data_IF_423124055935
#
_entry.id   IF_423124055935
#
_cell.length_a   1.000
_cell.length_b   1.000
_cell.length_c   1.000
_cell.angle_alpha   90.00
_cell.angle_beta   90.00
_cell.angle_gamma   90.00
#
_symmetry.space_group_name_H-M   'P 1'
#
loop_
_entity.id
_entity.type
_entity.pdbx_description
1 polymer ?
#
# COMPACT_ATOMS: atom_id res chain seq x y z
N UNK A 1 -4.36 10.15 3.22
CA UNK A 1 -4.68 10.89 1.88
C UNK A 1 -5.33 11.96 2.12
N UNK A 2 -4.32 13.05 2.05
CA UNK A 2 -5.16 14.96 2.30
C UNK A 2 -5.71 15.51 1.24
N UNK A 3 -7.04 15.89 1.83
CA UNK A 3 -7.82 16.63 0.86
C UNK A 3 -7.34 17.64 0.24
N UNK A 4 -7.17 17.71 -1.17
CA UNK A 4 -6.56 18.53 -2.06
C UNK A 4 -7.46 18.43 -3.14
N UNK A 5 -8.41 19.45 -3.33
CA UNK A 5 -9.28 19.84 -4.65
C UNK A 5 -8.40 19.91 -5.87
N UNK A 6 -7.19 20.62 -5.58
CA UNK A 6 -6.62 21.50 -6.74
C UNK A 6 -4.66 20.91 -6.65
N UNK A 7 -4.82 21.04 -7.94
CA UNK A 7 -2.63 20.78 -8.50
C UNK A 7 -2.37 22.44 -8.97
N UNK A 8 -2.84 23.20 -7.87
CA UNK A 8 -2.52 24.34 -8.51
C UNK A 8 -0.51 24.00 -8.70
N UNK A 9 -0.35 24.71 -9.41
CA UNK A 9 0.95 24.27 -10.30
C UNK A 9 1.87 25.50 -9.27
N UNK A 10 2.52 24.69 -8.51
CA UNK A 10 3.73 24.87 -8.07
C UNK A 10 5.13 24.38 -8.95
N UNK A 11 5.94 25.93 -9.62
CA UNK A 11 6.79 25.53 -10.61
C UNK A 11 7.66 24.87 -9.93
N UNK A 12 7.87 23.06 -10.48
CA UNK A 12 8.89 21.99 -10.37
C UNK A 12 10.38 22.55 -10.91
N UNK A 13 11.16 22.57 -9.74
CA UNK A 13 12.47 23.08 -10.18
C UNK A 13 13.32 22.18 -10.86
N UNK A 14 13.20 22.47 -12.45
CA UNK A 14 14.34 21.55 -13.24
C UNK A 14 15.69 21.66 -12.74
N UNK A 15 15.71 19.98 -12.67
CA UNK A 15 16.76 19.50 -12.29
C UNK A 15 18.14 20.18 -13.18
N UNK A 16 19.20 21.10 -12.60
CA UNK A 16 19.88 21.98 -12.97
C UNK A 16 20.76 21.06 -13.64
N UNK A 17 20.75 21.20 -14.93
CA UNK A 17 22.23 20.93 -16.00
C UNK A 17 23.12 22.16 -16.03
N UNK A 18 24.33 22.29 -15.87
CA UNK A 18 24.92 23.17 -15.30
C UNK A 18 25.00 24.13 -16.62
N UNK A 19 25.39 25.37 -16.60
CA UNK A 19 26.00 26.46 -17.78
C UNK A 19 24.84 27.90 -17.78
N UNK A 20 25.67 29.04 -17.45
CA UNK A 20 24.82 30.41 -17.25
C UNK A 20 24.28 30.67 -18.33
N UNK A 21 23.14 31.69 -18.13
CA UNK A 21 22.40 32.35 -18.97
C UNK A 21 21.69 31.79 -19.85
N UNK A 22 20.33 31.84 -19.72
CA UNK A 22 19.27 32.31 -20.87
C UNK A 22 18.07 32.59 -19.69
N UNK A 23 17.49 33.64 -20.39
CA UNK A 23 16.14 34.17 -18.98
C UNK A 23 14.41 33.17 -19.35
N UNK A 24 14.08 33.04 -18.31
CA UNK A 24 12.66 31.42 -18.25
C UNK A 24 11.71 32.29 -19.76
N UNK A 25 11.46 30.88 -20.62
CA UNK A 25 10.43 31.61 -21.50
C UNK A 25 9.55 30.18 -21.02
N UNK A 26 7.91 30.98 -20.76
CA UNK A 26 7.02 30.11 -20.11
C UNK A 26 6.44 29.13 -21.33
N UNK A 27 6.85 27.70 -21.15
CA UNK A 27 6.22 27.20 -22.27
C UNK A 27 4.90 26.43 -21.48
N UNK A 28 3.73 26.65 -22.11
CA UNK A 28 2.33 25.73 -21.71
C UNK A 28 2.12 23.98 -22.15
N UNK A 29 2.69 23.44 -22.13
CA UNK A 29 2.61 22.48 -21.77
C UNK A 29 3.53 21.78 -20.47
N UNK A 30 3.43 20.68 -20.14
CA UNK A 30 4.25 19.82 -18.96
C UNK A 30 4.58 18.83 -20.21
N UNK A 31 5.59 18.86 -20.64
CA UNK A 31 6.60 17.47 -20.91
C UNK A 31 6.10 16.45 -20.19
N UNK A 32 6.21 15.53 -20.94
CA UNK A 32 6.29 13.89 -19.91
C UNK A 32 7.41 13.87 -19.66
N UNK A 33 7.33 13.68 -17.87
CA UNK A 33 8.36 13.32 -17.06
C UNK A 33 8.65 11.70 -17.60
N UNK A 34 10.27 11.93 -17.71
CA UNK A 34 11.24 10.64 -17.43
C UNK A 34 10.16 10.31 -16.41
N UNK A 35 10.56 8.69 -16.61
CA UNK A 35 9.94 7.46 -15.97
C UNK A 35 11.11 7.35 -15.13
N UNK A 36 12.24 7.73 -15.11
CA UNK A 36 13.75 8.30 -13.90
C UNK A 36 13.19 9.47 -13.13
N UNK A 37 12.16 10.08 -13.14
CA UNK A 37 11.89 11.40 -12.08
C UNK A 37 11.12 10.58 -10.95
N UNK A 38 11.60 9.62 -9.93
CA UNK A 38 11.86 9.48 -8.55
C UNK A 38 11.23 10.08 -7.59
N UNK A 39 9.54 10.21 -7.41
CA UNK A 39 9.02 11.21 -6.52
C UNK A 39 9.40 10.66 -5.38
N UNK A 40 10.05 11.30 -4.22
CA UNK A 40 10.21 10.27 -2.75
C UNK A 40 9.03 11.30 -1.73
N UNK A 41 8.24 10.79 -0.79
CA UNK A 41 7.49 11.18 -0.38
C UNK A 41 6.24 11.55 -0.41
N UNK A 42 6.24 12.69 0.50
CA UNK A 42 5.62 13.92 0.48
C UNK A 42 5.56 15.69 -0.53
N UNK A 43 7.17 15.22 -1.51
CA UNK A 43 7.48 15.88 -2.35
C UNK A 43 6.53 16.13 -3.36
N UNK A 44 6.32 17.09 -4.41
CA UNK A 44 4.96 17.32 -5.50
C UNK A 44 3.99 17.19 -5.27
N UNK A 45 3.58 17.80 -4.76
CA UNK A 45 2.03 17.73 -3.99
C UNK A 45 1.00 18.36 -5.01
N UNK A 46 1.32 18.52 -6.05
CA UNK A 46 0.24 18.66 -7.27
C UNK A 46 0.14 17.94 -7.88
N UNK A 47 1.24 16.92 -8.10
CA UNK A 47 1.07 15.80 -8.94
C UNK A 47 0.09 14.91 -8.15
N UNK A 48 -1.23 14.88 -8.49
CA UNK A 48 -2.03 13.77 -7.70
C UNK A 48 -2.28 12.67 -8.68
N UNK A 49 -2.91 11.58 -8.08
CA UNK A 49 -3.10 10.42 -8.33
C UNK A 49 -2.17 9.37 -8.73
N UNK A 50 -0.96 9.48 -8.31
CA UNK A 50 0.45 9.11 -8.58
C UNK A 50 0.50 8.04 -7.58
N UNK A 51 1.67 7.17 -7.54
CA UNK A 51 2.29 6.20 -6.83
C UNK A 51 3.57 7.14 -5.66
N UNK A 52 3.49 6.76 -4.33
CA UNK A 52 4.55 7.55 -3.31
C UNK A 52 4.88 6.35 -2.62
N UNK A 53 6.17 6.68 -2.14
CA UNK A 53 6.88 5.92 -1.53
C UNK A 53 7.14 6.61 0.31
N UNK A 54 7.20 5.51 1.01
CA UNK A 54 7.91 5.74 2.78
C UNK A 54 9.66 5.93 2.29
N UNK A 55 9.91 6.62 3.14
CA UNK A 55 9.56 7.22 4.55
C UNK A 55 8.93 8.36 3.13
N UNK A 56 7.85 9.24 4.40
CA UNK A 56 7.31 10.83 3.79
C UNK A 56 8.13 12.00 4.51
N UNK A 57 9.10 11.74 5.09
CA UNK A 57 10.04 13.04 5.78
C UNK A 57 11.10 12.93 4.49
N UNK A 58 11.83 13.77 4.60
CA UNK A 58 13.06 14.43 3.32
C UNK A 58 14.46 13.58 4.09
N UNK A 59 14.40 13.78 5.74
CA UNK A 59 15.24 13.70 6.29
C UNK A 59 15.75 11.93 6.91
N UNK A 60 14.45 11.29 6.44
CA UNK A 60 15.09 9.67 6.41
C UNK A 60 15.24 8.95 5.00
N UNK A 61 16.35 7.81 5.44
CA UNK A 61 16.80 7.18 4.18
C UNK A 61 15.44 6.76 3.01
N UNK A 62 15.80 7.16 1.66
CA UNK A 62 14.67 6.40 1.16
C UNK A 62 14.34 4.92 1.05
N UNK A 63 12.85 4.86 0.68
CA UNK A 63 13.03 3.33 0.67
C UNK A 63 11.74 2.68 -0.91
N UNK A 64 11.88 1.31 -0.76
CA UNK A 64 10.93 1.03 -2.02
C UNK A 64 9.50 1.05 -1.75
N UNK A 65 9.68 1.06 -0.43
CA UNK A 65 8.25 0.67 -0.05
C UNK A 65 7.07 1.81 -0.29
N UNK A 66 5.94 1.22 -0.55
CA UNK A 66 4.88 2.37 -1.13
C UNK A 66 4.24 2.75 0.04
N UNK A 67 3.37 3.48 -0.76
CA UNK A 67 2.10 4.29 0.60
C UNK A 67 1.29 2.92 0.91
N UNK A 68 0.66 3.26 1.64
CA UNK A 68 -0.51 2.30 2.44
C UNK A 68 -2.06 2.39 1.35
N UNK A 69 -1.82 3.78 0.96
CA UNK A 69 -2.93 3.76 -0.44
C UNK A 69 -2.84 3.52 -1.41
N UNK A 70 -1.51 3.33 -2.13
CA UNK A 70 -0.96 2.49 -3.13
C UNK A 70 -1.07 0.75 -2.91
N UNK A 71 -0.61 0.76 -1.68
CA UNK A 71 -0.73 -1.12 -1.82
C UNK A 71 -2.31 -1.65 -1.54
N UNK A 72 -2.69 -0.80 -0.89
CA UNK A 72 -4.89 -1.23 -0.65
C UNK A 72 -4.97 -1.13 -2.06
N UNK A 73 -4.71 -0.06 -3.25
CA UNK A 73 -5.38 0.08 -4.23
C UNK A 73 -5.01 -1.27 -5.10
N UNK A 74 -3.43 -1.57 -4.99
CA UNK A 74 -2.94 -2.99 -5.94
C UNK A 74 -4.12 -4.12 -4.97
N UNK A 75 -4.59 -4.10 -3.73
CA UNK A 75 -4.84 -5.33 -3.66
C UNK A 75 -6.62 -5.55 -4.21
N UNK A 76 -6.99 -4.11 -4.80
CA UNK A 76 -8.23 -4.18 -5.48
C UNK A 76 -8.18 -5.04 -6.85
N UNK A 77 -6.84 -5.23 -7.24
CA UNK A 77 -6.88 -6.14 -8.46
C UNK A 77 -5.99 -7.32 -7.88
N UNK A 78 -5.66 -7.66 -6.65
CA UNK A 78 -4.46 -9.06 -6.82
C UNK A 78 -5.13 -9.61 -5.20
N UNK A 79 -6.21 -9.39 -4.93
CA UNK A 79 -6.70 -10.03 -3.56
C UNK A 79 -5.99 -9.80 -2.17
N UNK A 80 -6.21 -9.81 -1.44
CA UNK A 80 -5.36 -10.00 0.08
C UNK A 80 -4.50 -11.13 0.33
N UNK A 81 -4.38 -11.73 -0.69
CA UNK A 81 -3.16 -12.99 -0.77
C UNK A 81 -2.34 -12.77 -1.17
N UNK A 82 -1.26 -13.31 -0.32
CA UNK A 82 0.27 -13.59 -0.52
C UNK A 82 0.30 -14.39 -1.73
N UNK A 83 1.73 -14.54 -2.44
CA UNK A 83 2.54 -15.19 -3.36
C UNK A 83 1.59 -16.81 -3.14
N UNK A 84 2.17 -17.46 -2.34
CA UNK A 84 2.41 -18.54 -1.47
C UNK A 84 0.80 -18.99 -1.29
N UNK A 85 -0.10 -17.97 -0.52
CA UNK A 85 -1.02 -18.40 -0.04
C UNK A 85 -2.21 -18.69 -1.33
N UNK A 86 -2.19 -18.06 -2.59
CA UNK A 86 -2.86 -17.92 -3.73
C UNK A 86 -3.03 -19.24 -4.62
N UNK A 87 -1.51 -20.02 -4.08
CA UNK A 87 -1.59 -21.26 -4.43
C UNK A 87 -2.79 -22.58 -3.85
N UNK A 88 -3.06 -22.04 -2.12
CA UNK A 88 -3.49 -22.72 -1.94
C UNK A 88 -5.05 -22.68 -1.30
N UNK A 89 -5.14 -20.99 -1.87
CA UNK A 89 -6.84 -20.86 -1.60
C UNK A 89 -6.85 -19.75 -3.06
N UNK A 90 -8.42 -19.75 -3.28
CA UNK A 90 -8.87 -19.13 -4.92
C UNK A 90 -8.59 -17.18 -4.16
N UNK A 91 -8.05 -16.65 -4.82
CA UNK A 91 -8.64 -14.82 -4.71
C UNK A 91 -9.63 -14.94 -4.99
N UNK A 92 -10.34 -15.46 -5.48
CA UNK A 92 -11.89 -14.69 -6.22
C UNK A 92 -12.74 -14.06 -4.96
N UNK A 93 -12.39 -14.37 -4.10
CA UNK A 93 -13.04 -13.88 -2.44
C UNK A 93 -12.26 -13.33 -1.59
N UNK A 94 -10.94 -13.50 -1.89
CA UNK A 94 -10.21 -12.92 -1.12
C UNK A 94 -9.45 -11.35 -1.08
N UNK A 95 -10.85 -10.42 -1.31
CA UNK A 95 -10.67 -9.24 -1.12
C UNK A 95 -11.49 -8.09 -0.17
N UNK A 96 -11.03 -6.83 -0.25
CA UNK A 96 -11.57 -5.79 0.82
C UNK A 96 -12.56 -5.59 -0.01
N UNK A 97 -14.12 -5.78 1.27
CA UNK A 97 -15.26 -5.59 1.03
C UNK A 97 -15.70 -3.36 1.37
N UNK A 98 -15.17 -3.45 2.65
CA UNK A 98 -15.28 -2.05 3.15
C UNK A 98 -13.57 -1.34 3.62
N UNK A 99 -13.53 -0.06 3.39
CA UNK A 99 -12.56 0.44 4.76
C UNK A 99 -13.15 1.40 5.00
N UNK A 100 -12.95 1.31 6.24
CA UNK A 100 -13.52 2.63 7.28
C UNK A 100 -12.70 3.00 7.81
N UNK A 101 -12.41 4.51 8.13
CA UNK A 101 -11.41 5.86 8.24
C UNK A 101 -12.61 6.46 9.01
N UNK A 102 -11.24 6.64 10.40
CA UNK A 102 -12.61 8.06 11.30
C UNK A 102 -12.89 9.14 10.20
N UNK A 103 -13.83 9.50 10.75
CA UNK A 103 -14.78 10.53 10.22
C UNK A 103 -14.17 12.30 9.82
N UNK A 104 -13.11 12.62 10.79
CA UNK A 104 -11.93 13.38 11.00
C UNK A 104 -10.85 13.46 9.81
N UNK A 105 -10.68 11.78 9.68
CA UNK A 105 -9.57 12.03 8.55
C UNK A 105 -9.88 11.48 7.34
N UNK A 106 -10.91 11.19 7.12
CA UNK A 106 -11.92 11.28 5.95
C UNK A 106 -12.07 12.30 5.17
N UNK A 107 -11.14 11.80 3.71
CA UNK A 107 -11.26 12.70 2.24
C UNK A 107 -12.00 12.02 1.42
N UNK A 108 -13.52 12.42 0.85
CA UNK A 108 -13.82 11.97 -0.33
C UNK A 108 -13.74 12.16 -1.07
N UNK A 109 -12.81 13.03 -2.18
CA UNK A 109 -11.79 13.56 -3.09
C UNK A 109 -10.83 12.71 -3.19
N UNK A 110 -10.11 12.69 -1.98
CA UNK A 110 -8.88 11.85 -1.88
C UNK A 110 -9.29 10.57 -1.81
N UNK A 111 -10.45 9.96 -1.32
CA UNK A 111 -10.72 8.41 -1.54
C UNK A 111 -10.98 8.25 -3.28
N UNK A 112 -12.17 9.10 -3.63
CA UNK A 112 -12.49 8.74 -4.71
C UNK A 112 -11.33 8.88 -5.90
N UNK A 113 -9.86 9.36 -5.83
CA UNK A 113 -8.77 9.43 -6.76
C UNK A 113 -8.03 8.47 -6.38
N UNK A 114 -7.93 7.74 -5.07
CA UNK A 114 -7.42 6.44 -4.70
C UNK A 114 -7.86 5.35 -5.21
N UNK A 115 -8.85 5.52 -5.28
CA UNK A 115 -9.72 3.63 -5.12
C UNK A 115 -10.99 3.40 -5.55
N UNK A 116 -11.70 4.36 -6.09
CA UNK A 116 -12.72 4.32 -7.00
C UNK A 116 -12.79 4.17 -8.35
N UNK A 117 -13.42 3.18 -8.81
CA UNK A 117 -13.85 2.98 -10.75
C UNK A 117 -14.04 4.11 -11.63
N UNK A 118 -14.35 5.70 -10.84
CA UNK A 118 -14.65 6.15 -11.48
C UNK A 118 -15.80 6.51 -12.03
N UNK A 119 -16.88 5.80 -11.53
CA UNK A 119 -18.20 5.98 -11.75
C UNK A 119 -18.71 6.17 -10.17
N UNK A 120 -19.86 7.22 -10.10
CA UNK A 120 -20.78 7.89 -9.09
C UNK A 120 -20.44 9.26 -9.57
N UNK A 121 -21.57 10.30 -9.15
CA UNK A 121 -22.06 11.63 -9.29
C UNK A 121 -21.73 11.64 -7.65
N UNK A 122 -21.44 12.27 -7.27
CA UNK A 122 -21.84 12.97 -5.95
C UNK A 122 -22.62 14.12 -6.36
N UNK A 123 -24.04 14.34 -5.73
CA UNK A 123 -25.10 15.24 -6.61
C UNK A 123 -24.15 16.61 -6.12
N UNK A 124 -23.56 16.84 -5.43
CA UNK A 124 -22.52 18.13 -4.87
C UNK A 124 -21.28 18.47 -5.72
N UNK A 125 -21.25 18.26 -7.00
CA UNK A 125 -19.80 18.09 -7.38
C UNK A 125 -20.33 18.90 -8.86
N UNK A 126 -20.78 20.05 -8.61
CA UNK A 126 -20.83 21.07 -9.73
C UNK A 126 -19.82 21.75 -10.16
N UNK A 127 -18.57 20.73 -10.51
CA UNK A 127 -17.49 21.70 -11.52
C UNK A 127 -16.58 21.88 -10.22
N UNK A 128 -15.14 21.91 -11.30
CA UNK A 128 -13.97 21.80 -11.25
C UNK A 128 -13.48 20.77 -9.71
N UNK A 129 -12.62 20.20 -10.94
CA UNK A 129 -11.21 19.50 -10.10
C UNK A 129 -11.50 17.86 -9.20
N UNK A 130 -12.49 17.00 -9.91
CA UNK A 130 -12.64 15.88 -10.06
C UNK A 130 -11.42 15.11 -10.72
N UNK A 131 -10.58 15.30 -10.50
CA UNK A 131 -9.31 14.64 -10.48
C UNK A 131 -9.85 12.98 -10.86
N UNK A 132 -9.37 12.20 -12.23
CA UNK A 132 -10.07 11.04 -12.45
C UNK A 132 -9.85 9.99 -11.35
N UNK A 133 -10.43 9.43 -11.33
CA UNK A 133 -10.12 8.24 -9.87
C UNK A 133 -9.36 7.22 -10.89
N UNK A 134 -8.03 6.97 -10.43
CA UNK A 134 -6.50 6.46 -10.62
C UNK A 134 -7.43 5.13 -11.39
N UNK A 135 -7.64 4.43 -10.68
CA UNK A 135 -8.31 2.52 -10.70
C UNK A 135 -9.69 2.90 -12.23
N UNK A 136 -9.80 3.65 -12.41
CA UNK A 136 -10.86 3.60 -13.53
C UNK A 136 -10.47 2.92 -14.68
N UNK A 137 -9.56 2.98 -15.23
CA UNK A 137 -9.15 2.05 -16.23
C UNK A 137 -9.14 0.48 -15.70
N UNK A 138 -9.15 0.40 -14.59
CA UNK A 138 -8.98 -1.23 -14.35
C UNK A 138 -10.75 -1.62 -14.58
N UNK A 139 -11.17 -0.70 -14.03
CA UNK A 139 -12.97 -0.92 -13.91
C UNK A 139 -13.96 -1.68 -15.25
N UNK A 140 -12.99 -1.51 -16.47
CA UNK A 140 -13.74 -1.93 -17.74
C UNK A 140 -13.85 -3.17 -17.83
N UNK A 141 -15.16 -4.02 -18.02
CA UNK A 141 -15.47 -5.50 -18.44
C UNK A 141 -14.66 -5.85 -19.37
N UNK A 142 -14.34 -7.43 -19.06
CA UNK A 142 -13.98 -7.87 -20.32
C UNK A 142 -12.07 -7.50 -20.76
N UNK A 143 -11.40 -6.83 -19.90
CA UNK A 143 -10.23 -7.11 -20.03
C UNK A 143 -9.15 -8.48 -20.32
N UNK A 144 -8.28 -8.41 -20.98
CA UNK A 144 -7.48 -9.52 -21.08
C UNK A 144 -7.19 -10.42 -19.54
N UNK A 145 -6.44 -9.26 -18.43
CA UNK A 145 -5.80 -9.88 -17.45
C UNK A 145 -6.32 -10.27 -15.72
N UNK A 146 -8.03 -10.26 -16.35
CA UNK A 146 -9.35 -10.08 -15.61
C UNK A 146 -10.11 -11.43 -15.92
N UNK A 147 -9.93 -12.46 -16.84
CA UNK A 147 -10.49 -13.74 -17.62
C UNK A 147 -10.14 -14.83 -16.39
N UNK A 148 -8.48 -14.91 -16.08
CA UNK A 148 -8.67 -16.31 -15.34
C UNK A 148 -8.37 -16.42 -13.95
N UNK A 149 -8.11 -17.52 -13.88
CA UNK A 149 -6.83 -17.20 -11.94
C UNK A 149 -8.10 -16.24 -10.50
N UNK A 150 -9.36 -16.05 -11.15
CA UNK A 150 -9.98 -15.00 -9.71
C UNK A 150 -9.40 -14.19 -9.38
N UNK A 151 -8.88 -13.56 -10.57
CA UNK A 151 -8.19 -12.28 -10.28
C UNK A 151 -8.90 -11.22 -10.93
N UNK A 152 -9.60 -10.04 -10.48
CA UNK A 152 -10.13 -9.09 -10.96
C UNK A 152 -10.49 -7.65 -10.43
N UNK A 153 -10.85 -6.51 -11.07
CA UNK A 153 -10.84 -5.70 -9.80
C UNK A 153 -11.78 -5.58 -8.98
N UNK A 154 -12.20 -5.73 -7.62
CA UNK A 154 -12.75 -5.48 -7.00
C UNK A 154 -12.75 -4.06 -6.13
N UNK A 155 -13.69 -3.07 -6.28
CA UNK A 155 -14.10 -1.78 -5.51
C UNK A 155 -14.46 -2.30 -4.36
N UNK A 156 -13.85 -1.42 -2.78
CA UNK A 156 -14.14 -1.41 -2.21
C UNK A 156 -15.15 -0.05 -1.69
N UNK A 157 -16.41 -0.59 -0.68
CA UNK A 157 -16.98 0.88 0.25
C UNK A 157 -15.61 1.42 1.17
N UNK A 158 -15.84 2.78 1.02
CA UNK A 158 -15.29 3.45 2.33
C UNK A 158 -16.40 4.09 3.39
N UNK A 159 -16.16 3.63 3.94
CA UNK A 159 -17.18 4.18 5.10
C UNK A 159 -16.68 4.73 6.43
N UNK A 160 -17.12 6.04 7.20
CA UNK A 160 -16.82 6.75 8.44
C UNK A 160 -16.87 6.22 9.60
N UNK A 161 -16.19 6.42 10.45
CA UNK A 161 -17.15 6.03 11.84
C UNK A 161 -16.30 7.45 12.90
N UNK A 162 -17.23 7.47 14.10
CA UNK A 162 -17.21 8.54 14.65
C UNK A 162 -16.13 8.06 16.28
N UNK A 163 -15.94 6.50 16.06
CA UNK A 163 -14.85 6.46 16.95
C UNK A 163 -13.48 6.50 16.96
N UNK A 164 -12.34 7.37 17.92
CA UNK A 164 -11.46 8.14 17.62
C UNK A 164 -10.45 7.34 18.89
N UNK A 165 -8.91 7.07 18.86
CA UNK A 165 -7.69 6.87 19.25
C UNK A 165 -7.84 8.49 19.90
N UNK A 166 -7.77 8.56 21.41
CA UNK A 166 -7.16 9.03 22.77
C UNK A 166 -6.31 10.11 22.15
N UNK A 167 -5.35 9.52 21.37
CA UNK A 167 -3.69 10.11 20.88
C UNK A 167 -3.97 10.23 19.45
N UNK A 168 -5.22 10.30 18.66
CA UNK A 168 -5.43 10.53 17.48
C UNK A 168 -4.46 12.12 16.91
N UNK A 169 -4.09 12.09 15.49
CA UNK A 169 -3.51 13.78 15.53
C UNK A 169 -4.75 14.36 15.02
N UNK A 170 -5.20 15.33 15.13
CA UNK A 170 -6.35 16.21 14.29
C UNK A 170 -5.54 17.37 13.39
N UNK A 171 -6.07 17.59 12.50
CA UNK A 171 -6.50 18.60 12.00
C UNK A 171 -6.18 20.09 12.78
N UNK A 172 -5.69 20.90 12.48
CA UNK A 172 -5.69 22.35 13.44
C UNK A 172 -7.39 22.77 12.49
N UNK A 173 -8.38 23.24 13.53
CA UNK A 173 -9.70 23.14 13.34
C UNK A 173 -9.21 24.61 12.83
N UNK A 174 -9.29 24.87 11.46
CA UNK A 174 -10.25 26.36 10.68
C UNK A 174 -10.74 26.96 10.64
N UNK A 175 -10.94 27.46 12.16
CA UNK A 175 -11.87 28.45 12.24
C UNK A 175 -12.23 29.31 11.51
N UNK A 176 -13.33 29.90 10.62
CA UNK A 176 -13.90 30.92 9.28
C UNK A 176 -12.86 32.14 9.98
N UNK A 177 -12.38 33.10 9.07
CA UNK A 177 -11.81 34.42 9.73
C UNK A 177 -13.24 35.24 9.96
N UNK A 178 -12.90 35.25 11.54
CA UNK A 178 -13.58 36.31 12.04
C UNK A 178 -13.75 37.85 10.88
N UNK A 179 -15.15 38.49 10.26
CA UNK A 179 -15.54 39.56 9.89
C UNK A 179 -14.44 40.38 10.50
N UNK A 180 -13.81 41.27 10.18
CA UNK A 180 -13.11 42.12 10.95
C UNK A 180 -13.78 43.75 11.04
N UNK A 181 -14.36 43.83 11.94
CA UNK A 181 -15.39 45.27 12.61
C UNK A 181 -14.53 45.95 13.13
N UNK A 182 -13.79 46.54 12.56
CA UNK A 182 -12.76 47.73 12.84
C UNK A 182 -14.24 49.05 13.49
N UNK A 183 -13.53 48.48 15.07
CA UNK A 183 -14.29 49.59 16.20
C UNK A 183 -13.56 49.54 17.06
N UNK A 184 -12.57 50.55 17.64
CA UNK A 184 -11.86 50.61 18.93
C UNK A 184 -12.71 50.56 19.98
N UNK A 185 -12.83 49.74 21.01
CA UNK A 185 -13.74 49.87 22.55
C UNK A 185 -12.44 51.03 23.18
N UNK A 186 -12.80 51.19 24.35
CA UNK A 186 -12.16 52.12 25.16
C UNK A 186 -11.65 51.39 26.35
N UNK A 187 -10.50 51.80 26.48
CA UNK A 187 -9.94 50.31 27.44
C UNK A 187 -10.22 51.72 28.90
N UNK A 188 -11.07 50.81 30.07
CA UNK A 188 -11.04 51.36 31.26
C UNK A 188 -11.19 50.10 32.12
N UNK A 189 -10.41 49.35 32.72
CA UNK A 189 -11.20 48.59 33.77
C UNK A 189 -9.50 48.23 34.87
N UNK A 190 -9.82 49.50 35.65
CA UNK A 190 -8.82 48.76 36.76
C UNK A 190 -9.51 48.17 37.90
N UNK A 191 -8.97 47.13 38.11
CA UNK A 191 -9.07 45.38 38.99
C UNK A 191 -7.34 44.59 38.74
N UNK A 192 -7.11 44.36 40.22
CA UNK A 192 -5.90 43.47 40.24
C UNK A 192 -6.41 41.82 40.60
N UNK A 193 -6.75 41.02 39.69
CA UNK A 193 -6.36 40.42 40.19
C UNK A 193 -6.85 38.76 39.42
N UNK A 194 -6.42 37.88 39.25
CA UNK A 194 -6.00 36.32 38.45
C UNK A 194 -5.54 36.20 37.08
N UNK A 195 -4.38 36.12 37.14
CA UNK A 195 -3.46 35.40 36.07
C UNK A 195 -4.52 34.16 35.71
N UNK A 196 -5.28 34.16 35.05
CA UNK A 196 -5.76 32.31 34.55
C UNK A 196 -5.11 32.26 32.90
N UNK A 197 -3.73 32.28 33.03
CA UNK A 197 -3.00 31.39 31.73
C UNK A 197 -3.23 30.14 31.26
N UNK A 198 -4.89 30.16 30.93
CA UNK A 198 -5.24 29.14 30.17
C UNK A 198 -4.05 28.83 28.98
N UNK A 199 -2.93 28.33 29.82
CA UNK A 199 -2.08 26.96 29.07
C UNK A 199 -2.22 25.54 28.88
N UNK A 200 -3.37 26.12 27.37
CA UNK A 200 -3.44 24.54 26.97
C UNK A 200 -2.27 24.50 26.43
N UNK A 201 -1.40 23.31 27.24
CA UNK A 201 -0.37 22.67 26.67
C UNK A 201 -0.45 21.84 26.04
N UNK A 202 0.08 22.01 24.26
CA UNK A 202 -0.34 21.55 23.43
C UNK A 202 0.59 20.19 23.78
N UNK A 203 -0.15 18.87 23.64
CA UNK A 203 0.30 17.35 23.95
C UNK A 203 1.15 17.14 22.31
N UNK A 204 2.12 16.74 23.23
CA UNK A 204 2.98 16.56 21.54
C UNK A 204 2.81 15.19 21.56
N UNK A 205 2.03 14.63 20.58
CA UNK A 205 1.73 13.42 19.63
C UNK A 205 2.98 12.98 19.12
N UNK A 206 4.05 12.00 19.40
CA UNK A 206 4.95 11.21 18.87
C UNK A 206 4.63 9.36 18.03
N UNK A 207 4.65 9.51 17.39
CA UNK A 207 4.30 7.98 16.87
C UNK A 207 5.35 6.91 17.84
N UNK A 208 4.90 5.91 18.14
CA UNK A 208 5.40 4.71 18.34
C UNK A 208 6.41 3.99 17.66
N UNK A 209 7.76 3.68 17.93
CA UNK A 209 8.32 2.76 17.22
C UNK A 209 7.97 1.34 17.31
N UNK A 210 6.90 0.73 18.21
CA UNK A 210 6.32 -0.48 18.60
C UNK A 210 5.33 -0.91 16.78
N UNK A 211 5.39 -1.71 16.43
CA UNK A 211 4.32 -2.57 15.37
C UNK A 211 3.48 -3.57 16.21
N UNK A 212 2.60 -3.55 16.88
CA UNK A 212 1.72 -5.34 17.25
C UNK A 212 0.91 -5.76 16.17
N UNK A 213 0.78 -6.90 15.98
CA UNK A 213 -0.16 -7.37 15.54
C UNK A 213 -1.03 -8.27 16.15
N UNK A 214 -1.91 -8.60 16.58
CA UNK A 214 -2.96 -9.60 16.76
C UNK A 214 -3.76 -10.28 15.72
N UNK A 215 -4.17 -11.40 15.69
CA UNK A 215 -4.99 -12.40 15.03
C UNK A 215 -6.38 -13.30 16.11
N UNK A 216 -7.10 -13.80 15.11
CA UNK A 216 -8.48 -14.24 15.95
C UNK A 216 -7.63 -16.02 16.32
N UNK A 217 -6.68 -16.37 15.65
CA UNK A 217 -6.15 -17.11 16.39
C UNK A 217 -5.03 -16.97 17.87
N UNK A 218 -4.86 -16.16 18.52
CA UNK A 218 -4.24 -15.70 19.60
C UNK A 218 -2.93 -15.62 19.48
N UNK A 219 -2.50 -15.20 17.79
CA UNK A 219 -1.67 -14.82 18.03
C UNK A 219 -0.72 -13.52 18.05
N UNK A 220 -0.18 -13.18 19.10
CA UNK A 220 0.59 -11.20 19.39
C UNK A 220 1.60 -11.65 19.35
N UNK A 221 2.26 -10.39 18.57
CA UNK A 221 3.69 -9.75 18.47
C UNK A 221 3.99 -8.85 18.73
N UNK A 222 4.77 -8.26 18.84
CA UNK A 222 5.39 -7.26 18.84
C UNK A 222 6.89 -6.69 18.19
N UNK A 223 6.98 -6.29 17.00
CA UNK A 223 8.01 -5.61 15.98
C UNK A 223 8.19 -4.45 16.60
N UNK A 224 9.86 -4.49 16.78
CA UNK A 224 10.23 -2.55 17.07
C UNK A 224 11.07 -2.66 15.27
N UNK A 225 10.96 -1.18 15.64
CA UNK A 225 11.32 -0.52 14.23
C UNK A 225 10.98 -0.82 12.78
N UNK A 226 9.51 -1.27 12.40
CA UNK A 226 9.15 -2.18 11.25
C UNK A 226 9.90 -1.93 10.09
N UNK A 227 10.30 -0.76 9.74
CA UNK A 227 10.72 -0.40 8.21
C UNK A 227 12.46 -0.51 7.95
N UNK A 228 12.95 -0.24 9.51
CA UNK A 228 14.67 -1.08 9.77
C UNK A 228 14.49 -2.45 9.94
N UNK A 229 14.19 -3.05 10.92
CA UNK A 229 14.25 -4.34 11.50
C UNK A 229 13.49 -5.09 11.42
N UNK A 230 12.07 -4.90 11.81
CA UNK A 230 11.02 -5.77 10.92
C UNK A 230 10.84 -7.34 12.39
N UNK A 231 11.42 -7.09 13.25
CA UNK A 231 11.62 -8.48 13.66
C UNK A 231 11.26 -8.20 15.79
N UNK A 232 11.24 -9.16 16.41
CA UNK A 232 11.11 -8.77 17.66
C UNK A 232 12.29 -8.13 18.31
N UNK A 233 12.13 -7.29 19.33
CA UNK A 233 13.33 -7.52 19.99
C UNK A 233 14.20 -8.27 20.95
N UNK A 234 13.59 -9.11 21.49
CA UNK A 234 14.27 -10.03 22.31
C UNK A 234 15.01 -10.57 21.10
N UNK A 235 15.35 -11.14 20.27
CA UNK A 235 15.56 -12.36 19.18
C UNK A 235 16.27 -11.29 18.26
N UNK A 236 17.54 -11.37 18.06
CA UNK A 236 18.13 -10.57 17.08
C UNK A 236 18.34 -11.84 15.82
N UNK A 237 18.32 -12.94 15.94
CA UNK A 237 18.48 -14.25 14.41
C UNK A 237 16.72 -14.41 14.06
N UNK A 238 17.15 -15.31 13.12
CA UNK A 238 15.92 -15.80 12.53
C UNK A 238 14.36 -16.08 13.44
N UNK A 239 14.93 -16.35 14.52
CA UNK A 239 13.91 -16.69 15.60
C UNK A 239 12.88 -15.74 15.85
N UNK A 240 13.70 -14.53 15.81
CA UNK A 240 12.66 -13.04 15.96
C UNK A 240 11.85 -12.66 15.04
N UNK A 241 12.47 -13.58 13.63
CA UNK A 241 11.28 -13.16 12.72
C UNK A 241 9.78 -12.90 13.09
N UNK A 242 9.10 -11.84 12.15
CA UNK A 242 7.82 -11.83 12.04
C UNK A 242 6.92 -13.29 11.89
N UNK A 243 5.71 -13.64 12.14
CA UNK A 243 5.14 -14.84 12.17
C UNK A 243 4.72 -14.46 10.74
N UNK A 244 4.17 -13.29 10.27
CA UNK A 244 3.85 -12.63 8.46
C UNK A 244 5.43 -12.57 7.82
N UNK A 245 6.50 -12.85 7.73
CA UNK A 245 7.45 -12.84 7.31
C UNK A 245 7.49 -13.61 5.99
N UNK A 246 7.74 -13.13 4.99
CA UNK A 246 8.07 -14.19 3.56
C UNK A 246 8.42 -15.36 4.00
N UNK A 247 9.62 -15.82 4.36
CA UNK A 247 10.07 -16.89 5.01
C UNK A 247 9.21 -17.62 6.01
N UNK A 248 8.03 -17.17 7.05
CA UNK A 248 7.24 -17.87 7.86
C UNK A 248 6.33 -18.10 7.22
N UNK A 249 5.68 -17.06 5.92
CA UNK A 249 4.37 -17.68 5.37
C UNK A 249 4.70 -18.70 4.46
N UNK A 250 6.22 -18.75 4.03
CA UNK A 250 6.49 -19.83 2.72
C UNK A 250 6.14 -21.31 3.19
N UNK A 251 7.00 -21.11 4.57
CA UNK A 251 7.15 -22.13 5.13
C UNK A 251 5.75 -23.03 5.60
N UNK A 252 5.14 -21.63 6.21
CA UNK A 252 3.74 -22.70 6.90
C UNK A 252 2.62 -22.34 4.98
N UNK A 253 3.19 -22.37 4.21
CA UNK A 253 2.40 -22.64 2.85
C UNK A 253 2.84 -24.01 2.30
N UNK A 254 4.30 -24.18 2.70
CA UNK A 254 5.33 -25.70 2.47
C UNK A 254 4.28 -26.57 3.67
N UNK A 255 4.23 -26.49 4.37
CA UNK A 255 3.51 -27.70 5.26
C UNK A 255 2.16 -27.38 5.12
N UNK A 256 1.47 -27.10 4.99
CA UNK A 256 -0.06 -27.18 4.62
C UNK A 256 -0.19 -27.34 3.16
N UNK A 257 0.71 -27.72 2.07
CA UNK A 257 0.88 -28.38 0.74
C UNK A 257 0.94 -29.94 1.23
N UNK A 258 1.79 -30.49 1.93
CA UNK A 258 2.48 -31.78 2.70
C UNK A 258 0.89 -32.32 2.90
N UNK A 259 0.03 -31.84 3.15
CA UNK A 259 -1.60 -32.58 4.00
C UNK A 259 -1.94 -32.59 2.40
N UNK A 260 -2.02 -31.96 1.39
CA UNK A 260 -2.56 -32.03 0.05
C UNK A 260 -2.86 -33.44 -0.37
N UNK A 261 -3.94 -34.04 -0.44
CA UNK A 261 -4.24 -35.20 -1.20
C UNK A 261 -3.71 -35.51 -2.52
N UNK A 262 -2.48 -36.41 -3.30
CA UNK A 262 -2.28 -36.08 -4.24
C UNK A 262 -2.88 -36.25 -6.00
N UNK A 263 -4.40 -37.02 -5.68
CA UNK A 263 -5.70 -37.15 -6.02
C UNK A 263 -6.62 -36.21 -6.61
N UNK A 264 -6.05 -34.68 -5.52
CA UNK A 264 -6.99 -33.49 -5.77
C UNK A 264 -6.72 -33.16 -6.97
N UNK A 265 -7.04 -32.31 -7.79
CA UNK A 265 -7.10 -31.40 -8.71
C UNK A 265 -5.57 -30.39 -8.45
N UNK A 266 -4.45 -30.82 -8.95
CA UNK A 266 -3.32 -29.28 -9.45
C UNK A 266 -2.48 -29.45 -7.97
N UNK A 267 -3.23 -30.35 -6.97
CA UNK A 267 -2.06 -30.70 -5.92
C UNK A 267 -0.69 -31.07 -5.81
N UNK A 268 -0.47 -31.90 -7.07
CA UNK A 268 1.27 -32.03 -7.47
C UNK A 268 1.93 -30.87 -7.61
N UNK A 269 0.97 -30.04 -8.32
CA UNK A 269 1.58 -29.17 -9.31
C UNK A 269 1.80 -27.95 -8.28
N UNK A 270 0.84 -27.90 -7.55
CA UNK A 270 1.15 -27.01 -5.81
C UNK A 270 2.04 -27.20 -5.18
N UNK A 271 2.24 -28.18 -4.53
CA UNK A 271 3.01 -29.06 -3.89
C UNK A 271 4.95 -28.66 -4.67
N UNK A 272 4.74 -29.41 -5.53
CA UNK A 272 6.44 -28.92 -6.52
C UNK A 272 6.34 -27.39 -6.85
N UNK A 273 5.58 -26.50 -6.73
CA UNK A 273 5.57 -25.11 -6.66
C UNK A 273 6.10 -24.60 -5.46
N UNK A 274 5.53 -25.26 -5.07
CA UNK A 274 6.07 -24.36 -2.88
C UNK A 274 6.61 -25.45 -2.72
N UNK A 275 7.70 -26.04 -3.46
CA UNK A 275 9.21 -27.33 -2.97
C UNK A 275 8.49 -27.98 -1.72
N UNK A 276 7.04 -28.76 -1.77
CA UNK A 276 6.73 -29.39 -0.51
C UNK A 276 7.28 -31.23 -1.01
N UNK A 277 8.09 -31.42 -0.24
CA UNK A 277 8.30 -33.10 -0.92
C UNK A 277 7.79 -33.94 -0.69
N UNK A 278 7.18 -34.21 -2.15
CA UNK A 278 6.09 -35.30 -2.12
C UNK A 278 7.22 -36.99 -1.74
N UNK A 279 6.74 -37.48 -0.83
CA UNK A 279 6.88 -39.16 -0.43
C UNK A 279 7.15 -39.81 -1.98
N UNK A 280 8.43 -40.61 -2.36
CA UNK A 280 8.03 -41.46 -3.73
C UNK A 280 6.68 -42.64 -3.30
N UNK A 281 5.73 -42.73 -3.11
CA UNK A 281 4.93 -43.79 -3.24
C UNK A 281 4.65 -43.94 -4.51
N UNK A 282 4.85 -44.70 -5.09
CA UNK A 282 4.54 -45.89 -6.28
C UNK A 282 4.69 -45.68 -7.51
N UNK A 283 5.86 -45.92 -8.06
CA UNK A 283 5.88 -46.47 -9.65
C UNK A 283 5.11 -46.51 -10.80
N UNK A 284 5.22 -45.40 -11.50
CA UNK A 284 3.94 -45.20 -13.06
C UNK A 284 4.81 -44.88 -14.25
N UNK A 285 5.57 -45.48 -14.83
CA UNK A 285 6.39 -44.74 -15.93
C UNK A 285 5.57 -44.36 -17.10
N UNK A 286 4.93 -42.86 -17.58
CA UNK A 286 5.25 -42.58 -18.58
C UNK A 286 4.49 -41.11 -18.50
N UNK A 287 5.17 -39.90 -18.58
CA UNK A 287 4.55 -38.97 -18.73
C UNK A 287 5.92 -37.99 -19.05
N UNK A 288 6.66 -37.78 -20.47
CA UNK A 288 7.23 -36.79 -20.66
C UNK A 288 6.68 -35.86 -20.69
N UNK A 289 6.53 -34.91 -19.34
CA UNK A 289 5.96 -33.58 -19.62
C UNK A 289 7.36 -32.86 -19.00
N UNK A 290 7.68 -31.63 -19.43
CA UNK A 290 8.88 -30.33 -19.02
C UNK A 290 8.98 -30.45 -17.49
N UNK A 291 9.91 -31.43 -17.08
CA UNK A 291 10.01 -31.61 -15.55
C UNK A 291 10.54 -30.04 -14.91
N UNK A 292 9.61 -29.19 -14.96
CA UNK A 292 9.99 -27.55 -13.82
C UNK A 292 10.69 -27.71 -12.97
N UNK A 293 11.80 -28.12 -11.91
CA UNK A 293 12.26 -27.92 -11.06
C UNK A 293 11.56 -27.11 -9.67
N UNK A 294 11.73 -27.72 -8.38
CA UNK A 294 10.92 -27.19 -7.06
C UNK A 294 11.38 -25.84 -7.55
N UNK A 295 10.63 -25.07 -6.63
CA UNK A 295 11.32 -23.16 -6.45
C UNK A 295 11.97 -23.35 -5.16
N UNK A 296 13.51 -22.60 -6.50
CA UNK A 296 14.68 -22.83 -5.31
C UNK A 296 14.94 -21.59 -4.56
N UNK A 297 14.76 -20.88 -4.72
CA UNK A 297 14.02 -19.59 -4.18
C UNK A 297 12.69 -18.88 -4.17
N UNK A 298 12.41 -18.13 -3.41
CA UNK A 298 11.25 -17.36 -3.16
C UNK A 298 10.49 -16.57 -4.53
N UNK A 299 11.56 -15.96 -5.02
CA UNK A 299 11.80 -15.59 -6.13
C UNK A 299 11.33 -16.44 -7.17
N UNK A 300 11.88 -17.91 -7.12
CA UNK A 300 11.62 -18.90 -8.18
C UNK A 300 9.74 -19.18 -8.03
N UNK A 301 9.44 -18.90 -6.34
CA UNK A 301 7.77 -19.41 -5.76
C UNK A 301 6.85 -18.87 -6.96
N UNK A 302 7.49 -17.17 -6.97
CA UNK A 302 6.68 -15.99 -7.28
C UNK A 302 6.57 -16.26 -8.88
N UNK A 303 7.35 -16.98 -9.56
CA UNK A 303 7.23 -16.90 -11.16
C UNK A 303 6.81 -18.15 -11.91
N UNK A 304 6.13 -19.60 -11.05
CA UNK A 304 5.42 -20.26 -11.09
C UNK A 304 4.62 -20.22 -12.38
N UNK A 305 4.25 -20.64 -13.21
CA UNK A 305 3.48 -20.57 -14.34
C UNK A 305 1.93 -20.66 -13.45
N UNK A 306 1.66 -21.02 -12.21
CA UNK A 306 0.63 -21.23 -11.44
C UNK A 306 0.16 -19.60 -10.82
N UNK A 307 0.92 -19.17 -10.99
CA UNK A 307 0.92 -17.87 -10.48
C UNK A 307 0.48 -16.62 -11.37
N UNK A 308 0.93 -17.42 -12.75
CA UNK A 308 0.58 -16.36 -13.95
C UNK A 308 -0.75 -15.09 -14.00
N UNK A 309 -1.77 -15.77 -13.66
CA UNK A 309 -2.71 -14.73 -13.48
C UNK A 309 -2.18 -13.70 -12.93
N UNK A 310 -2.02 -14.48 -11.26
CA UNK A 310 -1.29 -12.80 -10.28
C UNK A 310 -0.70 -12.03 -10.94
N UNK A 311 0.60 -12.43 -11.59
CA UNK A 311 1.71 -11.70 -11.99
C UNK A 311 0.97 -10.52 -13.33
N UNK A 312 0.16 -10.86 -14.32
CA UNK A 312 -1.11 -10.18 -15.13
C UNK A 312 -1.43 -9.20 -14.35
N UNK A 313 -2.40 -9.64 -13.48
CA UNK A 313 -3.38 -8.34 -12.52
C UNK A 313 -2.28 -7.65 -12.03
N UNK A 314 -0.91 -7.82 -11.16
CA UNK A 314 0.09 -6.85 -10.89
C UNK A 314 0.21 -6.02 -12.10
N UNK A 315 0.86 -6.22 -12.98
CA UNK A 315 1.01 -5.69 -14.39
C UNK A 315 -0.25 -4.69 -14.70
N UNK A 316 -1.09 -5.18 -15.16
CA UNK A 316 -2.32 -4.45 -15.45
C UNK A 316 -2.12 -2.99 -14.56
N UNK A 317 -2.37 -3.65 -13.38
CA UNK A 317 -2.93 -2.48 -11.70
C UNK A 317 -1.40 -1.50 -12.30
N UNK A 318 -0.53 -1.84 -12.15
CA UNK A 318 0.63 -1.31 -12.37
C UNK A 318 1.21 -0.31 -14.00
N UNK A 319 0.64 -1.06 -15.08
CA UNK A 319 0.37 -0.22 -15.56
C UNK A 319 -0.67 0.90 -16.13
N UNK A 320 -2.06 0.53 -15.96
CA UNK A 320 -3.15 1.52 -16.14
C UNK A 320 -3.44 2.48 -14.70
N UNK A 321 -3.10 2.09 -13.37
CA UNK A 321 -3.51 2.80 -12.74
C UNK A 321 -2.85 3.40 -11.64
N UNK A 322 -1.74 2.57 -11.52
CA UNK A 322 -0.51 2.59 -10.21
C UNK A 322 0.64 3.32 -11.22
N UNK A 323 0.58 4.81 -11.63
CA UNK A 323 1.95 5.65 -12.71
C UNK A 323 2.84 5.49 -11.56
N UNK A 324 4.62 5.36 -11.65
CA UNK A 324 5.09 4.83 -10.67
C UNK A 324 5.60 4.25 -9.89
N UNK A 325 5.28 2.84 -10.47
CA UNK A 325 5.03 2.07 -9.48
C UNK A 325 6.66 1.57 -9.71
N UNK A 326 7.39 1.58 -8.90
CA UNK A 326 9.08 0.69 -8.61
C UNK A 326 8.79 -0.63 -7.87
N UNK A 327 9.12 -1.46 -8.61
CA UNK A 327 9.37 -2.89 -7.70
C UNK A 327 10.39 -2.47 -6.67
N UNK A 328 9.80 -3.45 -5.58
CA UNK A 328 11.13 -3.87 -4.31
C UNK A 328 12.02 -4.81 -5.23
N UNK A 329 12.83 -4.80 -4.67
CA UNK A 329 14.09 -5.87 -5.47
C UNK A 329 14.86 -6.04 -4.21
N UNK A 330 15.64 -7.36 -4.31
CA UNK A 330 16.97 -7.49 -2.67
C UNK A 330 16.20 -8.36 -1.88
N UNK A 331 14.88 -8.80 -2.13
CA UNK A 331 14.00 -9.38 -0.95
C UNK A 331 13.23 -11.13 -0.85
N UNK A 332 13.86 -11.23 -2.31
CA UNK A 332 13.21 -12.26 -2.45
C UNK A 332 14.28 -13.75 -3.27
N UNK A 333 15.89 -13.09 -3.20
CA UNK A 333 16.61 -14.75 -3.33
C UNK A 333 17.19 -14.82 -1.84
N UNK A 334 16.02 -16.31 -1.42
CA UNK A 334 16.48 -16.42 -0.54
C UNK A 334 15.57 -18.15 -0.59
N UNK A 335 16.10 -19.02 -0.16
CA UNK A 335 16.00 -20.40 -0.33
C UNK A 335 15.01 -20.85 1.12
N UNK A 336 14.39 -21.92 1.00
CA UNK A 336 13.66 -22.57 3.15
C UNK A 336 14.52 -23.80 2.56
N UNK A 337 15.72 -23.62 3.77
CA UNK A 337 16.28 -24.54 4.48
C UNK A 337 15.65 -25.43 5.97
N UNK A 338 15.11 -26.23 5.31
CA UNK A 338 14.12 -26.99 6.02
C UNK A 338 14.71 -27.56 7.29
N UNK A 339 15.56 -27.88 7.28
CA UNK A 339 17.07 -28.55 8.26
C UNK A 339 17.68 -27.50 9.24
N UNK A 340 16.68 -26.10 9.44
CA UNK A 340 17.20 -25.13 10.51
C UNK A 340 16.10 -24.52 11.55
N UNK A 341 15.55 -25.60 11.78
CA UNK A 341 14.50 -25.17 13.32
C UNK A 341 14.94 -25.60 14.32
#
# INVERSE_FOLDING_TARGET
MASQADATPWAIPTASARGPFSSPSIASDPAPLDPDTVLPGRAFFSQLGIVRRKPSRGDAPPTLSKSCSDKLSLHQCTSLLSSPTSLLVSPDHAYISTLILPASQYSASGCRRAFSDGQGQDENDEGVNSQQARMAPLAVENQSWNREGGYSFRPFNVKTTNLEFAFSRRPPVTLPPSPSSSLPLPIIDTSPNATLKNSTSKIKITPSNLSVALTASNREETTLNGVLQGRKASEATVRGASFASRRRTWALAVEVAGFLDADELNAQQIQHALGASTSPRTTSPAQTTTESLPAKSYADLKDTPLLEPRRRAKEAARKLALKGWVQNSGDEDFSLDLDTY
#
